data_IF_400266328248
#
_entry.id   IF_400266328248
#
_cell.length_a   1.000
_cell.length_b   1.000
_cell.length_c   1.000
_cell.angle_alpha   90.00
_cell.angle_beta   90.00
_cell.angle_gamma   90.00
#
_symmetry.space_group_name_H-M   'P 1'
#
loop_
_entity.id
_entity.type
_entity.pdbx_description
1 polymer ?
#
# COMPACT_ATOMS: atom_id res chain seq x y z
N UNK A 1 9.54 -53.07 -47.98
CA UNK A 1 10.53 -52.52 -48.03
C UNK A 1 11.22 -51.23 -48.39
N UNK A 2 10.98 -50.33 -47.82
CA UNK A 2 11.94 -49.58 -46.48
C UNK A 2 11.17 -48.37 -46.20
N UNK A 3 10.95 -48.72 -44.92
CA UNK A 3 10.74 -47.19 -44.04
C UNK A 3 12.04 -46.31 -43.95
N UNK A 4 11.54 -45.08 -44.09
CA UNK A 4 12.31 -43.92 -43.24
C UNK A 4 11.77 -42.77 -43.04
N UNK A 5 10.76 -41.53 -42.78
CA UNK A 5 11.12 -41.63 -41.64
C UNK A 5 12.20 -40.36 -40.88
N UNK A 6 11.43 -39.07 -41.22
CA UNK A 6 11.66 -38.10 -40.89
C UNK A 6 11.06 -37.17 -39.90
N UNK A 7 11.21 -37.39 -38.83
CA UNK A 7 10.27 -36.37 -37.55
C UNK A 7 11.29 -35.41 -37.57
N UNK A 8 10.74 -34.43 -38.24
CA UNK A 8 11.11 -32.88 -37.27
C UNK A 8 10.65 -32.69 -36.22
N UNK A 9 11.66 -32.63 -35.05
CA UNK A 9 11.70 -32.78 -33.52
C UNK A 9 11.29 -30.90 -33.86
N UNK A 10 9.99 -30.16 -33.63
CA UNK A 10 9.93 -29.30 -33.21
C UNK A 10 9.78 -29.36 -31.62
N UNK A 11 11.28 -28.82 -31.07
CA UNK A 11 11.43 -28.93 -30.09
C UNK A 11 11.12 -27.46 -29.48
N UNK A 12 9.92 -27.73 -28.66
CA UNK A 12 8.89 -26.64 -27.82
C UNK A 12 10.07 -26.47 -26.72
N UNK A 13 10.93 -25.07 -26.92
CA UNK A 13 11.48 -24.69 -25.90
C UNK A 13 10.91 -23.22 -25.27
N UNK A 14 9.66 -24.36 -24.82
CA UNK A 14 8.60 -22.77 -24.02
C UNK A 14 9.69 -23.67 -22.13
N UNK A 15 10.27 -23.29 -22.12
CA UNK A 15 11.14 -23.63 -20.60
C UNK A 15 12.36 -22.64 -20.53
N UNK A 16 11.94 -20.84 -20.08
CA UNK A 16 12.87 -20.42 -19.55
C UNK A 16 11.98 -18.82 -20.02
N UNK A 17 10.95 -18.40 -19.11
CA UNK A 17 10.41 -16.75 -18.59
C UNK A 17 9.92 -16.89 -17.61
N UNK A 18 10.17 -17.75 -16.71
CA UNK A 18 9.76 -17.33 -14.83
C UNK A 18 10.25 -15.99 -15.02
N UNK A 19 10.20 -15.15 -15.22
CA UNK A 19 10.44 -13.76 -15.17
C UNK A 19 9.63 -13.58 -13.73
N UNK A 20 10.79 -12.69 -13.45
CA UNK A 20 10.55 -11.92 -11.82
C UNK A 20 9.30 -10.97 -12.07
N UNK A 21 8.33 -11.35 -10.99
CA UNK A 21 7.34 -10.10 -11.47
C UNK A 21 7.74 -8.95 -11.14
N UNK A 22 7.59 -7.71 -11.65
CA UNK A 22 7.91 -6.85 -10.78
C UNK A 22 7.46 -6.01 -10.03
N UNK A 23 8.00 -5.73 -8.61
CA UNK A 23 8.18 -5.41 -7.14
C UNK A 23 6.80 -4.45 -7.10
N UNK A 24 6.25 -3.74 -8.04
CA UNK A 24 5.26 -2.44 -7.86
C UNK A 24 3.53 -3.51 -8.46
N UNK A 25 3.76 -4.60 -8.98
CA UNK A 25 2.57 -5.34 -9.37
C UNK A 25 2.18 -6.54 -8.14
N UNK A 26 3.22 -6.89 -7.87
CA UNK A 26 3.36 -7.78 -6.64
C UNK A 26 2.86 -7.06 -5.06
N UNK A 27 3.04 -5.93 -4.97
CA UNK A 27 2.93 -5.07 -3.83
C UNK A 27 1.52 -4.71 -4.44
N UNK A 28 1.09 -3.98 -5.86
CA UNK A 28 -0.44 -4.04 -6.20
C UNK A 28 -1.51 -4.48 -5.54
N UNK A 29 -1.22 -5.64 -6.03
CA UNK A 29 -1.74 -7.54 -5.61
C UNK A 29 -2.44 -7.35 -4.05
N UNK A 30 -1.41 -7.35 -3.52
CA UNK A 30 -1.69 -7.24 -2.02
C UNK A 30 -2.72 -5.95 -1.44
N UNK A 31 -2.25 -4.69 -1.92
CA UNK A 31 -2.34 -3.54 -1.29
C UNK A 31 -3.87 -3.37 -1.92
N UNK A 32 -4.58 -3.70 -3.16
CA UNK A 32 -5.79 -3.34 -3.35
C UNK A 32 -6.72 -3.98 -3.39
N UNK A 33 -7.91 -3.52 -2.93
CA UNK A 33 -9.07 -4.96 -3.39
C UNK A 33 -9.24 -4.51 -1.43
N UNK A 34 -8.67 -4.10 -0.70
CA UNK A 34 -8.90 -4.76 0.82
C UNK A 34 -9.52 -3.29 1.79
N UNK A 35 -10.22 -3.76 2.51
CA UNK A 35 -10.54 -2.36 3.78
C UNK A 35 -9.22 -2.58 4.90
N UNK A 36 -8.45 -1.58 4.90
CA UNK A 36 -7.06 -1.52 5.62
C UNK A 36 -7.52 -0.66 6.87
N UNK A 37 -7.69 -0.96 8.54
CA UNK A 37 -8.39 -0.91 9.38
C UNK A 37 -7.24 0.16 9.97
N UNK A 38 -7.26 1.20 10.70
CA UNK A 38 -6.26 1.94 10.83
C UNK A 38 -6.05 1.76 12.95
N UNK A 39 -5.31 1.13 13.00
CA UNK A 39 -4.85 0.92 14.83
C UNK A 39 -4.33 0.83 15.24
N UNK A 40 -3.04 1.61 14.93
CA UNK A 40 -1.57 2.34 15.25
C UNK A 40 -1.47 3.77 14.69
N UNK A 41 -0.83 5.01 15.02
CA UNK A 41 -0.13 5.59 14.74
C UNK A 41 1.27 5.62 15.74
N UNK A 42 2.48 5.85 15.59
CA UNK A 42 3.41 6.06 16.21
C UNK A 42 4.41 7.36 15.71
N UNK A 43 4.84 7.65 16.65
CA UNK A 43 6.17 8.91 16.50
C UNK A 43 7.22 8.97 16.99
N UNK A 44 8.76 9.24 16.41
CA UNK A 44 9.91 9.10 17.32
C UNK A 44 10.54 10.11 16.99
N UNK A 45 11.29 11.03 16.97
CA UNK A 45 12.27 11.99 17.13
C UNK A 45 13.73 11.53 17.78
N UNK A 46 14.61 11.01 16.13
CA UNK A 46 16.14 11.08 17.34
C UNK A 46 15.93 9.72 18.21
N UNK A 47 16.56 9.95 19.51
CA UNK A 47 16.98 8.96 20.22
C UNK A 47 15.68 8.53 21.36
N UNK A 48 14.34 9.82 21.38
CA UNK A 48 13.17 9.75 21.77
C UNK A 48 12.48 8.59 22.29
N UNK A 49 11.73 7.96 22.90
CA UNK A 49 11.06 6.56 22.58
C UNK A 49 10.03 6.95 22.06
N UNK A 50 9.23 5.64 21.24
CA UNK A 50 7.96 5.74 20.62
C UNK A 50 7.24 6.44 21.00
N UNK A 51 5.91 7.18 21.00
CA UNK A 51 4.89 7.22 21.28
C UNK A 51 4.00 7.51 20.34
N UNK A 52 2.39 6.52 21.21
CA UNK A 52 1.22 5.97 20.06
C UNK A 52 0.74 7.72 20.09
N UNK A 53 0.51 8.11 19.22
CA UNK A 53 -0.31 9.38 18.45
C UNK A 53 -2.19 9.32 18.37
N UNK A 54 -2.53 8.10 17.86
CA UNK A 54 -3.59 7.83 17.16
C UNK A 54 -4.46 8.46 18.02
N UNK A 55 -5.70 9.29 17.86
CA UNK A 55 -6.70 9.35 18.55
C UNK A 55 -7.62 8.51 18.49
N UNK A 56 -8.13 8.28 19.53
CA UNK A 56 -9.27 7.34 19.92
C UNK A 56 -10.28 7.08 18.76
N UNK A 57 -10.72 8.24 18.71
CA UNK A 57 -11.90 7.99 17.93
C UNK A 57 -11.56 8.03 16.60
N UNK A 58 -10.18 7.52 15.93
CA UNK A 58 -9.96 6.89 14.45
C UNK A 58 -9.44 5.48 14.70
N UNK A 59 -9.40 5.06 16.02
CA UNK A 59 -9.36 3.32 15.51
C UNK A 59 -10.17 2.57 15.19
N UNK A 60 -10.54 2.33 14.15
CA UNK A 60 -11.55 1.86 13.12
C UNK A 60 -11.72 2.43 12.05
N UNK A 61 -10.81 3.93 11.30
CA UNK A 61 -11.07 4.69 10.50
C UNK A 61 -10.41 3.50 9.14
N UNK A 62 -10.82 3.52 8.29
CA UNK A 62 -10.67 2.67 7.10
C UNK A 62 -10.36 3.16 5.86
N UNK A 63 -9.03 2.78 5.20
CA UNK A 63 -8.44 3.21 3.92
C UNK A 63 -8.48 1.84 3.05
N UNK A 64 -8.68 2.55 1.36
CA UNK A 64 -8.88 1.51 1.05
C UNK A 64 -8.47 1.92 -0.42
N UNK A 65 -7.38 0.79 -1.35
CA UNK A 65 -6.94 1.37 -2.17
C UNK A 65 -7.47 0.69 -3.32
N UNK A 66 -7.96 1.22 -4.79
CA UNK A 66 -8.74 0.34 -5.84
C UNK A 66 -8.17 0.75 -6.83
N UNK A 67 -8.41 0.15 -7.65
CA UNK A 67 -8.43 -0.01 -9.18
C UNK A 67 -9.92 -0.09 -10.04
N UNK A 68 -10.82 0.93 -10.83
CA UNK A 68 -11.87 0.91 -10.72
C UNK A 68 -12.03 2.33 -12.20
N UNK A 69 -12.42 1.24 -13.37
CA UNK A 69 -12.88 2.23 -14.32
C UNK A 69 -11.39 2.48 -14.80
N UNK A 70 -9.77 1.74 -14.38
CA UNK A 70 -8.98 1.90 -15.12
C UNK A 70 -8.41 2.95 -14.39
N UNK A 71 -8.63 3.70 -13.31
CA UNK A 71 -8.35 5.01 -12.15
C UNK A 71 -7.49 4.07 -10.94
N UNK A 72 -6.72 4.77 -10.59
CA UNK A 72 -6.28 4.02 -9.22
C UNK A 72 -6.87 5.14 -8.08
N UNK A 73 -8.03 4.90 -7.66
CA UNK A 73 -8.72 5.30 -6.30
C UNK A 73 -8.12 5.19 -4.95
N UNK A 74 -7.84 6.30 -4.48
CA UNK A 74 -8.18 6.03 -2.39
C UNK A 74 -9.42 6.52 -2.03
N UNK A 75 -9.64 5.67 -1.04
CA UNK A 75 -10.76 6.12 -0.20
C UNK A 75 -10.34 6.15 1.34
N UNK A 76 -10.89 7.04 2.18
CA UNK A 76 -11.10 7.14 3.72
C UNK A 76 -12.25 7.31 4.04
N UNK A 77 -12.55 6.06 4.87
CA UNK A 77 -14.00 6.21 5.60
C UNK A 77 -13.43 6.19 6.90
N UNK A 78 -14.79 7.37 7.86
CA UNK A 78 -14.51 6.88 9.19
C UNK A 78 -14.95 5.88 9.85
N UNK A 79 -14.60 5.40 10.57
CA UNK A 79 -14.85 4.01 11.53
C UNK A 79 -16.13 4.20 12.61
N UNK A 80 -16.81 3.27 13.50
CA UNK A 80 -17.31 3.49 14.23
C UNK A 80 -17.05 4.27 15.53
N UNK A 81 -16.01 4.22 15.76
CA UNK A 81 -15.51 4.90 16.89
C UNK A 81 -15.41 6.23 16.94
N UNK A 82 -15.84 6.78 15.59
CA UNK A 82 -15.80 8.63 15.30
C UNK A 82 -16.42 9.09 16.52
N UNK A 83 -16.05 10.32 16.85
CA UNK A 83 -16.70 11.29 17.92
C UNK A 83 -16.86 12.26 17.75
N UNK A 84 -17.17 13.01 15.95
CA UNK A 84 -18.06 13.49 15.62
C UNK A 84 -19.23 13.56 14.88
N UNK A 85 -20.07 13.87 13.95
CA UNK A 85 -20.92 13.81 13.29
C UNK A 85 -20.30 13.34 11.95
N UNK A 86 -20.71 12.39 11.13
CA UNK A 86 -19.94 11.36 9.90
C UNK A 86 -20.20 13.13 9.03
N UNK A 87 -19.28 13.18 9.32
CA UNK A 87 -18.11 14.28 7.80
C UNK A 87 -18.07 12.95 6.62
N UNK A 88 -18.74 13.23 5.72
CA UNK A 88 -18.13 12.43 4.58
C UNK A 88 -16.51 11.83 4.53
N UNK A 89 -16.58 10.62 3.33
CA UNK A 89 -15.42 10.27 3.13
C UNK A 89 -14.11 10.80 3.13
N UNK A 90 -12.98 11.03 2.82
CA UNK A 90 -11.92 11.57 2.06
C UNK A 90 -11.48 10.75 0.82
N UNK A 91 -11.44 11.44 -0.39
CA UNK A 91 -11.50 10.51 -0.92
C UNK A 91 -10.07 10.96 -2.54
N UNK A 92 -9.38 10.36 -3.29
CA UNK A 92 -8.19 10.70 -3.82
C UNK A 92 -8.15 9.81 -5.13
N UNK A 93 -6.70 10.27 -5.31
CA UNK A 93 -5.84 8.90 -6.26
C UNK A 93 -5.08 8.73 -5.54
N UNK A 94 -4.41 7.72 -5.37
CA UNK A 94 -3.21 6.66 -5.66
C UNK A 94 -2.23 6.59 -6.78
N UNK A 95 -0.86 6.02 -6.13
CA UNK A 95 0.40 5.66 -7.12
C UNK A 95 1.38 4.98 -6.47
N UNK A 96 1.82 3.86 -6.70
CA UNK A 96 2.71 3.15 -6.30
C UNK A 96 4.36 3.73 -7.15
N UNK A 97 5.06 3.83 -6.80
CA UNK A 97 6.70 3.91 -6.85
C UNK A 97 6.65 2.29 -7.90
N UNK A 98 7.68 2.88 -9.04
CA UNK A 98 7.95 1.53 -9.62
C UNK A 98 8.77 0.30 -8.61
N UNK A 99 9.75 0.59 -7.68
CA UNK A 99 9.81 -0.65 -6.96
C UNK A 99 9.29 -0.92 -5.85
N UNK A 100 7.94 -0.59 -5.69
CA UNK A 100 6.75 -0.98 -4.77
C UNK A 100 7.05 -0.58 -3.44
N UNK A 101 7.83 0.34 -2.88
CA UNK A 101 8.11 0.96 -1.70
C UNK A 101 7.50 1.70 -1.55
N UNK A 102 6.80 2.90 -2.26
CA UNK A 102 6.35 4.19 -2.43
C UNK A 102 5.18 4.41 -2.76
N UNK A 103 4.17 4.81 -2.04
CA UNK A 103 2.85 4.98 -2.12
C UNK A 103 2.77 6.65 -2.39
N UNK A 104 2.16 7.28 -3.29
CA UNK A 104 1.60 8.71 -3.02
C UNK A 104 -0.03 8.57 -2.92
N UNK A 105 -0.37 9.68 -2.00
CA UNK A 105 -1.94 9.76 -2.25
C UNK A 105 -2.34 11.57 -2.80
N UNK A 106 -3.03 11.50 -3.33
CA UNK A 106 -3.03 12.52 -4.01
C UNK A 106 -4.85 13.40 -3.54
N UNK A 107 -5.31 13.99 -2.76
CA UNK A 107 -6.39 13.94 -2.13
C UNK A 107 -7.41 14.60 -3.39
N UNK A 108 -8.31 14.39 -3.34
CA UNK A 108 -9.26 15.38 -4.41
C UNK A 108 -9.78 16.98 -3.80
N UNK A 109 -9.25 17.93 -4.31
CA UNK A 109 -9.37 19.68 -4.29
C UNK A 109 -8.54 19.82 -3.42
N UNK A 110 -7.17 18.91 -3.47
CA UNK A 110 -5.91 19.60 -3.04
C UNK A 110 -5.80 20.09 -1.04
N UNK A 111 -6.53 19.16 -0.77
CA UNK A 111 -6.95 18.94 1.14
C UNK A 111 -5.92 18.54 1.64
N UNK A 112 -5.10 17.23 0.73
CA UNK A 112 -3.95 16.43 1.37
C UNK A 112 -3.35 15.91 -0.52
N UNK A 113 -1.92 16.16 -0.02
CA UNK A 113 -1.03 15.34 -1.30
C UNK A 113 -0.05 14.55 0.10
N UNK A 114 0.14 13.73 0.45
CA UNK A 114 0.54 12.56 1.44
C UNK A 114 1.91 11.63 0.08
N UNK A 115 2.92 11.22 1.03
CA UNK A 115 3.61 10.12 0.29
C UNK A 115 4.36 9.40 1.27
N UNK A 116 4.52 8.07 1.32
CA UNK A 116 4.39 7.36 2.15
C UNK A 116 5.62 6.52 2.13
N UNK A 117 5.95 5.47 2.71
CA UNK A 117 6.77 4.45 2.57
C UNK A 117 6.37 3.34 3.15
N UNK A 118 6.07 2.09 2.55
CA UNK A 118 5.44 0.97 2.61
C UNK A 118 6.46 0.12 3.40
N UNK A 119 6.35 -0.48 4.71
CA UNK A 119 7.54 -0.66 5.30
C UNK A 119 7.06 -2.21 5.63
N UNK A 120 5.82 -2.80 5.77
CA UNK A 120 5.31 -3.83 6.18
C UNK A 120 3.86 -3.75 5.25
N UNK A 121 4.03 -4.89 4.07
CA UNK A 121 2.65 -5.15 3.54
C UNK A 121 2.53 -6.97 3.72
N UNK A 122 1.21 -7.48 3.73
CA UNK A 122 1.44 -8.76 3.73
C UNK A 122 -0.10 -9.17 3.53
N UNK A 123 -0.46 -10.18 3.81
CA UNK A 123 -2.21 -10.45 3.75
C UNK A 123 -3.18 -9.68 4.31
N UNK A 124 -2.72 -9.58 6.31
CA UNK A 124 -3.17 -9.03 7.08
C UNK A 124 -2.92 -7.76 7.43
N UNK A 125 -1.93 -7.36 7.14
CA UNK A 125 -1.30 -5.97 7.70
C UNK A 125 -0.80 -4.77 6.42
N UNK A 126 -0.52 -3.61 6.48
CA UNK A 126 0.14 -2.51 5.93
C UNK A 126 0.58 -1.80 6.83
N UNK A 127 1.98 -1.36 6.87
CA UNK A 127 2.30 -0.62 7.76
C UNK A 127 3.04 0.24 6.37
N UNK A 128 2.37 1.61 6.94
CA UNK A 128 3.19 2.78 6.02
C UNK A 128 4.02 3.52 7.51
N UNK A 129 5.41 4.43 6.32
CA UNK A 129 6.28 5.26 7.21
C UNK A 129 6.41 6.78 6.50
N UNK A 130 6.37 7.60 7.06
CA UNK A 130 7.58 8.77 6.78
C UNK A 130 8.36 8.59 7.52
N UNK A 131 9.50 9.55 6.60
CA UNK A 131 10.64 9.72 7.14
C UNK A 131 11.15 11.15 6.61
N UNK A 132 12.18 11.56 7.98
CA UNK A 132 12.42 12.89 7.62
C UNK A 132 13.59 13.43 8.74
N UNK A 133 14.58 13.94 7.98
CA UNK A 133 15.68 14.73 8.81
C UNK A 133 15.41 15.78 9.39
N UNK A 134 15.46 16.06 11.08
CA UNK A 134 15.29 17.18 11.38
C UNK A 134 16.60 17.69 12.28
N UNK A 135 16.63 18.92 12.77
CA UNK A 135 17.33 19.74 13.60
C UNK A 135 17.82 18.47 14.50
N UNK A 136 16.30 17.82 15.24
CA UNK A 136 16.51 17.03 16.37
C UNK A 136 16.56 14.99 16.33
N UNK A 137 17.16 15.19 14.85
CA UNK A 137 17.12 14.07 14.14
C UNK A 137 16.51 13.32 13.55
N UNK A 138 16.66 11.95 12.75
CA UNK A 138 15.38 11.40 12.30
C UNK A 138 14.34 11.22 12.85
N UNK A 139 13.10 11.93 12.43
CA UNK A 139 11.94 12.04 12.58
C UNK A 139 11.27 10.88 11.61
N UNK A 140 10.89 10.07 12.24
CA UNK A 140 9.69 8.55 11.75
C UNK A 140 8.07 8.76 12.30
N UNK A 141 7.57 8.60 11.55
CA UNK A 141 6.14 8.18 11.77
C UNK A 141 5.69 7.15 11.26
N UNK A 142 4.73 6.08 11.68
CA UNK A 142 4.29 4.76 11.39
C UNK A 142 3.20 4.95 11.54
N UNK A 143 1.97 4.37 10.65
CA UNK A 143 0.77 4.38 10.41
C UNK A 143 0.96 2.60 9.94
N UNK A 144 -0.21 1.94 11.14
CA UNK A 144 -0.30 0.43 11.12
C UNK A 144 -1.63 0.02 10.86
N UNK A 145 -2.19 -1.12 10.30
CA UNK A 145 -3.48 -0.26 9.35
C UNK A 145 -3.41 -2.65 9.41
N UNK A 146 -4.77 -3.03 9.52
CA UNK A 146 -4.92 -4.53 9.66
C UNK A 146 -6.32 -4.56 8.34
N UNK A 147 -6.23 -5.80 8.09
CA UNK A 147 -7.32 -6.36 6.79
C UNK A 147 -8.22 -6.25 7.82
N UNK A 148 -9.50 -5.71 7.15
CA UNK A 148 -10.84 -6.42 7.54
C UNK A 148 -11.52 -7.52 7.18
#
# INVERSE_FOLDING_TARGET
>A
MKYLGLLLLLSVGLFGLCGKEPPALAVSRLLVGKDWVWVSWTEKTGAQASRERIDACRKDDVIRFEHSHGQQLYTESKGTLSCGQPSGSAQGKWQLAKDGRTVTIIGEGAAFDDTWQIDELTETRLQLAYRVATSSGAFVMKMTFQKR
#
